data_IF_293939447814
#
_entry.id   IF_293939447814
#
_cell.length_a   1.000
_cell.length_b   1.000
_cell.length_c   1.000
_cell.angle_alpha   90.00
_cell.angle_beta   90.00
_cell.angle_gamma   90.00
#
_symmetry.space_group_name_H-M   'P 1'
#
loop_
_entity.id
_entity.type
_entity.pdbx_description
1 polymer ?
#
# COMPACT_ATOMS: atom_id res chain seq x y z
N UNK A 1 9.43 5.62 14.47
CA UNK A 1 9.50 5.37 13.48
C UNK A 1 9.15 5.06 12.46
N UNK A 2 8.05 5.57 11.23
CA UNK A 2 6.80 5.34 10.51
C UNK A 2 7.20 4.06 9.99
N UNK A 3 6.11 3.14 9.98
CA UNK A 3 6.16 2.34 9.07
C UNK A 3 4.81 2.04 7.95
N UNK A 4 4.92 1.84 6.62
CA UNK A 4 3.95 1.62 5.90
C UNK A 4 3.82 0.27 5.45
N UNK A 5 2.73 -0.21 5.22
CA UNK A 5 2.37 -1.83 4.92
C UNK A 5 1.73 -1.25 2.76
N UNK A 6 2.24 -2.38 2.11
CA UNK A 6 1.93 -2.69 0.93
C UNK A 6 1.45 -3.98 0.60
N UNK A 7 0.39 -4.09 0.58
CA UNK A 7 -0.35 -5.87 0.82
C UNK A 7 -1.19 -5.54 -0.69
N UNK A 8 -0.82 -6.67 -1.08
CA UNK A 8 -1.94 -6.82 -2.62
C UNK A 8 -3.39 -6.81 -2.27
N UNK A 9 -4.00 -7.31 -1.49
CA UNK A 9 -5.13 -6.89 -0.76
C UNK A 9 -4.99 -6.36 0.73
N UNK A 10 -6.11 -5.42 1.34
CA UNK A 10 -6.71 -5.65 2.72
C UNK A 10 -7.45 -6.38 2.98
N UNK A 11 -7.47 -7.27 3.74
CA UNK A 11 -8.54 -7.84 4.33
C UNK A 11 -9.28 -7.29 5.78
N UNK A 12 -10.47 -8.11 5.74
CA UNK A 12 -11.27 -7.71 7.32
C UNK A 12 -9.99 -7.68 8.63
N UNK A 13 -10.38 -6.18 8.75
CA UNK A 13 -9.58 -6.49 10.41
C UNK A 13 -8.24 -5.63 10.20
N UNK A 14 -7.46 -5.43 9.26
CA UNK A 14 -6.06 -4.78 9.13
C UNK A 14 -6.14 -4.13 9.66
N UNK A 15 -7.06 -2.95 10.15
CA UNK A 15 -6.70 -1.59 11.00
C UNK A 15 -6.62 -2.09 12.72
N UNK A 16 -6.56 -3.19 13.01
CA UNK A 16 -5.99 -3.83 14.15
C UNK A 16 -4.40 -3.65 14.21
N UNK A 17 -3.95 -3.97 13.09
CA UNK A 17 -2.12 -3.76 13.15
C UNK A 17 -1.64 -2.35 13.20
N UNK A 18 -3.19 -1.31 12.80
CA UNK A 18 -1.95 0.39 13.52
C UNK A 18 -2.01 0.16 15.27
N UNK A 19 -2.75 -0.64 16.04
CA UNK A 19 -2.19 -0.64 17.51
C UNK A 19 -0.47 -1.30 17.29
N UNK A 20 -0.25 -2.20 16.67
CA UNK A 20 0.72 -2.78 16.29
C UNK A 20 1.95 -2.32 15.63
N UNK A 21 1.97 -0.93 15.51
CA UNK A 21 3.24 -0.02 15.41
C UNK A 21 3.09 0.31 13.84
N UNK A 22 2.71 0.28 12.95
CA UNK A 22 1.90 -0.14 11.95
C UNK A 22 1.44 1.76 11.70
N UNK A 23 2.02 2.53 10.98
CA UNK A 23 2.13 3.78 10.29
C UNK A 23 0.36 4.46 9.85
N UNK A 24 0.73 3.22 8.36
CA UNK A 24 -0.47 3.37 7.11
C UNK A 24 -0.05 1.99 6.62
N UNK A 25 -1.39 1.31 6.15
CA UNK A 25 -1.58 0.07 5.27
C UNK A 25 -2.45 0.72 3.42
N UNK A 26 -1.70 -0.24 2.59
CA UNK A 26 -2.07 0.51 1.44
C UNK A 26 -2.41 -0.97 0.33
N UNK A 27 -3.52 -0.79 -0.40
CA UNK A 27 -3.71 -2.03 -0.88
C UNK A 27 -3.18 -1.81 -2.82
N UNK A 28 -2.86 -2.80 -3.28
CA UNK A 28 -1.63 -2.79 -4.22
C UNK A 28 -2.95 -2.45 -5.49
N UNK A 29 -3.61 -3.17 -5.52
CA UNK A 29 -5.17 -3.44 -6.15
C UNK A 29 -5.75 -2.20 -6.15
N UNK A 30 -5.97 -1.60 -7.63
CA UNK A 30 -7.06 -0.58 -7.75
C UNK A 30 -8.13 -0.58 -7.83
N UNK A 31 -8.75 -1.57 -7.42
CA UNK A 31 -10.13 -2.31 -7.38
C UNK A 31 -10.21 -3.79 -7.98
N UNK A 32 -11.21 -4.36 -7.87
CA UNK A 32 -11.40 -6.12 -7.87
C UNK A 32 -10.96 -6.33 -9.28
N UNK A 33 -10.03 -7.45 -9.73
CA UNK A 33 -9.33 -8.15 -10.09
C UNK A 33 -8.88 -9.97 -10.34
N UNK A 34 -8.73 -10.61 -10.91
CA UNK A 34 -8.45 -11.62 -10.82
C UNK A 34 -7.15 -11.64 -10.04
N UNK A 35 -7.03 -12.92 -9.49
CA UNK A 35 -5.41 -13.77 -8.66
C UNK A 35 -4.28 -13.45 -9.78
N UNK A 36 -4.53 -14.33 -11.06
CA UNK A 36 -4.13 -13.88 -12.04
C UNK A 36 -3.38 -12.56 -12.88
N UNK A 37 -4.25 -12.16 -13.16
CA UNK A 37 -3.98 -10.48 -13.12
C UNK A 37 -3.34 -9.45 -12.39
N UNK A 38 -3.44 -10.00 -11.18
CA UNK A 38 -2.35 -9.28 -9.68
C UNK A 38 -1.38 -9.68 -9.70
N UNK A 39 -1.21 -11.07 -9.91
CA UNK A 39 0.13 -11.84 -10.10
C UNK A 39 0.85 -11.34 -11.34
N UNK A 40 0.43 -11.47 -12.30
CA UNK A 40 0.98 -11.09 -13.35
C UNK A 40 1.45 -9.31 -13.67
N UNK A 41 0.63 -8.56 -13.17
CA UNK A 41 0.87 -7.31 -12.85
C UNK A 41 1.17 -6.72 -11.52
N UNK A 42 1.87 -7.10 -10.69
CA UNK A 42 2.37 -7.01 -9.48
C UNK A 42 3.18 -6.05 -9.15
N UNK A 43 4.28 -6.36 -10.42
CA UNK A 43 5.32 -5.55 -10.49
C UNK A 43 5.27 -3.97 -11.05
N UNK A 44 3.96 -3.83 -11.36
CA UNK A 44 3.65 -2.18 -11.58
C UNK A 44 3.05 -1.57 -10.49
N UNK A 45 1.70 -2.44 -10.26
CA UNK A 45 1.16 -2.18 -9.25
C UNK A 45 2.24 -1.64 -8.09
N UNK A 46 3.04 -2.71 -8.13
CA UNK A 46 3.43 -2.70 -6.36
C UNK A 46 4.46 -0.95 -6.76
N UNK A 47 5.06 -1.05 -7.71
CA UNK A 47 5.84 0.14 -8.48
C UNK A 47 4.93 1.66 -8.22
N UNK A 48 3.96 1.73 -9.00
CA UNK A 48 2.68 2.59 -8.66
C UNK A 48 2.49 3.47 -6.98
N UNK A 49 2.52 2.24 -6.49
CA UNK A 49 1.74 2.70 -5.49
C UNK A 49 2.79 2.62 -4.39
N UNK A 50 3.78 2.44 -4.60
CA UNK A 50 5.54 2.99 -3.62
C UNK A 50 5.62 4.51 -3.75
N UNK A 51 5.66 4.78 -5.83
CA UNK A 51 5.80 5.99 -6.02
C UNK A 51 4.53 6.98 -5.42
N UNK A 52 3.25 6.29 -5.30
CA UNK A 52 2.39 7.20 -5.00
C UNK A 52 2.68 7.95 -3.41
N UNK A 53 2.55 6.57 -2.67
CA UNK A 53 3.08 6.77 -1.25
C UNK A 53 4.83 8.16 -1.16
N UNK A 54 5.41 7.80 -1.65
CA UNK A 54 6.97 8.34 -1.98
C UNK A 54 6.56 9.89 -2.27
N UNK A 55 5.58 10.00 -3.43
CA UNK A 55 4.84 11.62 -3.60
C UNK A 55 4.52 12.82 -2.58
N UNK A 56 3.57 11.99 -1.79
CA UNK A 56 3.09 12.09 -0.96
C UNK A 56 3.88 12.58 0.12
N UNK A 57 4.89 11.32 1.07
CA UNK A 57 5.55 11.53 1.84
C UNK A 57 6.51 12.93 1.50
N UNK A 58 6.91 13.29 0.34
CA UNK A 58 7.80 14.20 -0.33
C UNK A 58 7.30 15.55 -0.24
N UNK A 59 5.55 15.58 -0.67
CA UNK A 59 4.94 16.74 -0.26
C UNK A 59 4.92 17.14 1.30
N UNK A 60 4.71 16.18 2.32
CA UNK A 60 4.77 16.79 4.00
C UNK A 60 5.93 16.91 3.73
N UNK A 61 7.31 16.04 3.71
CA UNK A 61 8.49 17.16 3.96
C UNK A 61 8.79 18.10 4.15
N UNK A 62 8.17 18.85 2.66
CA UNK A 62 8.33 20.07 2.35
C UNK A 62 7.89 21.15 3.19
N UNK A 63 6.99 20.89 4.29
CA UNK A 63 6.72 21.81 5.03
C UNK A 63 6.88 21.09 6.75
#
# INVERSE_FOLDING_TARGET
>A
MPVLVLAGTLGEGYEQLYQHGISAAFALTSGPMSLEQACRDTRRLLHDRARDVARVWQLAARH
#
